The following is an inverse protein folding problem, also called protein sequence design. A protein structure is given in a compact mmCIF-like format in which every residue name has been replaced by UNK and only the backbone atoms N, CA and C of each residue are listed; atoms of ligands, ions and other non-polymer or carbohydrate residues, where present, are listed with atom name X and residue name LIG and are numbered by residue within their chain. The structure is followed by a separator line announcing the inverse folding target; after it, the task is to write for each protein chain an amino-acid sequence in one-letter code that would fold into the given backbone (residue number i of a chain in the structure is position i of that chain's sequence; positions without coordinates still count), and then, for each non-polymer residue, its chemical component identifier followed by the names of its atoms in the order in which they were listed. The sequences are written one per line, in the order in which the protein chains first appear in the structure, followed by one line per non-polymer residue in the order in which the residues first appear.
data_IF_011714285117
#
_entry.id   IF_011714285117
#
_cell.length_a   1.000
_cell.length_b   1.000
_cell.length_c   1.000
_cell.angle_alpha   90.00
_cell.angle_beta   90.00
_cell.angle_gamma   90.00
#
_symmetry.space_group_name_H-M   'P 1'
#
loop_
_entity.id
_entity.type
_entity.pdbx_description
1 polymer ?
#
# COMPACT_ATOMS: atom_id res chain seq x y z
N UNK A 1 12.47 0.92 -39.92
CA UNK A 1 10.93 0.06 -40.74
C UNK A 1 10.04 1.30 -41.28
N UNK A 2 9.67 0.91 -42.33
CA UNK A 2 8.78 2.74 -42.97
C UNK A 2 7.46 2.32 -42.18
N UNK A 3 6.74 3.78 -42.50
CA UNK A 3 5.03 3.71 -41.91
C UNK A 3 4.49 2.66 -42.13
N UNK A 4 4.71 2.00 -42.59
CA UNK A 4 3.61 0.57 -43.36
C UNK A 4 4.07 -0.76 -42.56
N UNK A 5 5.25 -0.80 -41.36
CA UNK A 5 6.29 -1.60 -41.32
C UNK A 5 6.70 -2.16 -42.30
N UNK A 6 7.27 -2.11 -43.64
CA UNK A 6 8.40 -2.96 -44.20
C UNK A 6 9.38 -2.64 -43.84
N UNK A 7 10.14 -3.92 -44.34
CA UNK A 7 11.54 -3.93 -44.23
C UNK A 7 12.29 -3.60 -45.40
N UNK A 8 12.94 -2.86 -45.91
CA UNK A 8 13.75 -3.03 -47.22
C UNK A 8 15.30 -3.44 -47.19
N UNK A 9 15.53 -4.18 -47.56
CA UNK A 9 16.86 -4.52 -48.37
C UNK A 9 17.86 -3.31 -48.84
N UNK A 10 17.41 -3.36 -49.43
CA UNK A 10 17.85 -1.91 -50.17
C UNK A 10 17.88 -0.25 -49.68
N UNK A 11 18.66 0.41 -50.18
CA UNK A 11 19.01 1.91 -50.14
C UNK A 11 17.89 2.75 -50.96
N UNK A 12 17.33 3.38 -49.92
CA UNK A 12 16.60 3.69 -51.15
C UNK A 12 17.30 4.82 -52.52
N UNK A 13 16.51 4.24 -53.78
CA UNK A 13 16.38 4.12 -54.89
C UNK A 13 17.38 3.77 -55.44
N UNK A 14 18.00 2.39 -54.55
CA UNK A 14 18.67 1.38 -54.72
C UNK A 14 17.68 0.34 -55.67
N UNK A 15 18.18 0.10 -56.66
CA UNK A 15 17.59 -1.85 -57.39
C UNK A 15 18.33 -2.47 -57.48
N UNK A 16 17.92 -3.88 -57.73
CA UNK A 16 18.81 -5.19 -57.73
C UNK A 16 18.02 -5.24 -59.01
N UNK A 17 19.37 -4.94 -60.04
CA UNK A 17 19.45 -5.67 -61.59
C UNK A 17 19.90 -6.76 -61.45
N UNK A 18 19.12 -7.95 -62.33
CA UNK A 18 19.28 -9.02 -62.88
C UNK A 18 19.93 -9.58 -63.98
N UNK A 19 19.96 -8.48 -64.89
CA UNK A 19 20.29 -8.63 -65.96
C UNK A 19 22.34 -8.53 -65.75
N UNK A 20 23.16 -9.23 -66.82
CA UNK A 20 24.23 -9.01 -66.47
C UNK A 20 24.80 -8.24 -67.05
N UNK A 21 25.86 -7.42 -66.62
CA UNK A 21 27.00 -6.43 -67.40
C UNK A 21 26.80 -6.80 -69.05
N UNK A 22 26.55 -5.68 -69.72
CA UNK A 22 26.34 -6.28 -71.78
C UNK A 22 28.12 -6.12 -71.87
N UNK A 23 29.19 -7.67 -71.76
CA UNK A 23 30.27 -7.62 -72.40
C UNK A 23 30.57 -6.83 -73.54
N UNK A 24 31.25 -5.76 -74.01
CA UNK A 24 31.78 -5.04 -75.27
C UNK A 24 32.72 -5.71 -75.72
N UNK A 25 32.77 -6.75 -76.60
CA UNK A 25 33.71 -7.57 -76.91
C UNK A 25 34.45 -6.26 -78.00
N UNK A 26 35.79 -6.33 -77.39
CA UNK A 26 36.81 -5.43 -78.51
C UNK A 26 37.29 -6.73 -79.61
N UNK A 27 36.23 -6.47 -80.82
CA UNK A 27 36.26 -6.90 -81.93
C UNK A 27 35.38 -6.01 -82.99
N UNK A 28 37.00 -5.31 -83.83
CA UNK A 28 37.19 -4.86 -84.48
C UNK A 28 36.75 -5.56 -86.09
N UNK A 29 35.03 -6.01 -85.95
CA UNK A 29 34.28 -6.81 -87.39
C UNK A 29 32.98 -6.54 -86.76
N UNK A 30 32.47 -6.24 -88.04
CA UNK A 30 30.99 -6.24 -88.18
C UNK A 30 30.25 -7.72 -87.87
N UNK A 31 30.68 -8.40 -87.51
CA UNK A 31 30.22 -10.02 -87.28
C UNK A 31 29.38 -10.69 -85.94
N UNK A 32 30.04 -9.73 -84.92
CA UNK A 32 29.38 -10.45 -83.93
C UNK A 32 27.72 -9.73 -83.37
N UNK A 33 26.99 -10.89 -83.82
CA UNK A 33 25.20 -10.13 -83.72
C UNK A 33 25.24 -9.58 -82.38
N UNK A 34 25.91 -8.79 -81.47
CA UNK A 34 25.26 -8.27 -80.30
C UNK A 34 24.28 -7.47 -80.47
N UNK A 35 22.79 -8.28 -80.53
CA UNK A 35 21.39 -7.24 -80.69
C UNK A 35 20.82 -6.52 -79.89
N UNK A 36 21.58 -5.02 -80.55
CA UNK A 36 21.67 -3.75 -79.64
C UNK A 36 19.67 -3.42 -78.98
N UNK A 37 19.19 -4.75 -79.20
CA UNK A 37 18.06 -4.28 -79.19
C UNK A 37 17.99 -4.90 -77.59
N UNK A 38 18.46 -5.36 -77.15
CA UNK A 38 18.83 -6.54 -75.71
C UNK A 38 19.48 -5.75 -74.96
N UNK A 39 20.25 -4.66 -75.12
CA UNK A 39 21.40 -3.50 -74.28
C UNK A 39 20.28 -2.45 -73.84
N UNK A 40 20.64 -2.39 -72.17
CA UNK A 40 19.51 -1.66 -71.86
C UNK A 40 20.39 -0.38 -70.75
N UNK A 41 21.09 0.68 -70.88
CA UNK A 41 21.71 1.47 -70.11
C UNK A 41 21.21 2.05 -68.98
N UNK A 42 21.84 1.80 -67.81
CA UNK A 42 21.18 2.28 -66.61
C UNK A 42 22.74 2.52 -65.23
N UNK A 43 22.66 3.98 -64.89
CA UNK A 43 23.59 4.32 -64.23
C UNK A 43 25.14 4.16 -65.27
N UNK A 44 25.13 4.60 -66.67
CA UNK A 44 26.37 4.91 -67.32
C UNK A 44 26.77 3.51 -67.92
N UNK A 45 26.36 2.52 -67.39
CA UNK A 45 26.44 0.71 -67.25
C UNK A 45 25.35 0.07 -68.53
N UNK A 46 26.25 -0.74 -69.48
CA UNK A 46 25.12 -1.58 -70.60
C UNK A 46 24.92 -2.32 -69.74
N UNK A 47 23.40 -3.03 -69.64
CA UNK A 47 23.25 -4.28 -69.43
C UNK A 47 21.95 -5.23 -70.41
N UNK A 48 22.36 -6.67 -70.25
CA UNK A 48 22.44 -7.44 -71.53
C UNK A 48 21.17 -8.21 -70.49
N UNK A 49 19.54 -7.54 -70.61
CA UNK A 49 18.74 -7.94 -70.57
C UNK A 49 17.71 -9.40 -70.35
N UNK A 50 18.96 -10.49 -71.89
CA UNK A 50 18.55 -11.67 -72.08
C UNK A 50 19.51 -12.51 -70.70
N UNK A 51 20.42 -12.06 -70.70
CA UNK A 51 21.35 -12.97 -69.97
C UNK A 51 21.38 -12.74 -68.27
N UNK A 52 20.81 -13.67 -67.36
CA UNK A 52 20.50 -13.03 -66.18
C UNK A 52 22.40 -13.38 -65.48
N UNK A 53 22.24 -13.18 -64.35
CA UNK A 53 22.97 -12.99 -62.93
C UNK A 53 22.14 -13.42 -61.94
N UNK A 54 22.95 -14.09 -61.18
CA UNK A 54 22.16 -14.49 -59.80
C UNK A 54 22.84 -13.24 -58.79
N UNK A 55 22.41 -13.27 -58.10
CA UNK A 55 22.79 -12.26 -56.65
C UNK A 55 22.75 -13.26 -55.41
N UNK A 56 23.36 -13.45 -55.49
CA UNK A 56 23.18 -14.93 -54.27
C UNK A 56 23.88 -14.31 -53.31
N UNK A 57 23.64 -14.07 -52.67
CA UNK A 57 24.87 -13.96 -50.97
C UNK A 57 24.78 -12.25 -50.89
N UNK A 58 23.98 -11.19 -51.61
CA UNK A 58 24.43 -10.23 -51.65
C UNK A 58 23.52 -9.04 -50.83
N UNK A 59 22.21 -9.70 -50.77
CA UNK A 59 21.40 -9.59 -49.80
C UNK A 59 20.82 -9.98 -48.78
N UNK A 60 22.27 -9.86 -47.78
CA UNK A 60 21.60 -10.52 -46.75
C UNK A 60 21.27 -9.80 -45.06
N UNK A 61 20.14 -9.85 -44.67
CA UNK A 61 19.43 -9.53 -42.97
C UNK A 61 20.02 -9.66 -41.91
N UNK A 62 19.87 -8.97 -41.15
CA UNK A 62 20.18 -9.63 -39.74
C UNK A 62 19.46 -9.17 -38.75
N UNK A 63 18.57 -9.67 -38.03
CA UNK A 63 17.60 -9.88 -36.91
C UNK A 63 18.33 -9.96 -35.94
N UNK A 64 18.45 -9.04 -34.63
CA UNK A 64 18.01 -9.03 -33.16
C UNK A 64 17.00 -8.74 -32.50
N UNK A 65 17.00 -9.96 -31.80
CA UNK A 65 15.91 -10.16 -30.70
C UNK A 65 15.50 -8.74 -29.63
N UNK A 66 14.80 -8.23 -29.64
CA UNK A 66 14.64 -7.37 -28.40
C UNK A 66 14.20 -7.96 -26.98
N UNK A 67 15.53 -7.83 -25.67
CA UNK A 67 14.90 -8.24 -24.70
C UNK A 67 13.88 -7.55 -24.10
N UNK A 68 12.76 -8.32 -23.11
CA UNK A 68 12.68 -7.97 -21.85
C UNK A 68 13.01 -7.88 -20.76
N UNK A 69 12.64 -6.94 -19.52
CA UNK A 69 13.45 -7.11 -18.51
C UNK A 69 12.37 -7.67 -17.30
N UNK A 70 12.38 -8.13 -16.11
CA UNK A 70 11.80 -8.07 -14.73
C UNK A 70 12.73 -7.65 -13.92
N UNK A 71 11.38 -7.48 -12.91
CA UNK A 71 11.51 -6.26 -11.67
C UNK A 71 11.21 -7.59 -9.77
N UNK A 72 11.51 -7.33 -9.26
CA UNK A 72 10.79 -8.25 -7.77
C UNK A 72 11.16 -6.74 -7.17
N UNK A 73 10.25 -6.87 -5.72
CA UNK A 73 10.66 -6.21 -4.97
C UNK A 73 9.60 -7.11 -3.63
N UNK A 74 9.59 -6.23 -2.09
CA UNK A 74 8.50 -6.77 -1.33
C UNK A 74 8.29 -5.52 -0.12
N UNK A 75 6.78 -6.16 0.03
CA UNK A 75 6.26 -4.96 0.94
C UNK A 75 6.30 -5.81 1.92
N UNK A 76 6.54 -4.90 3.10
CA UNK A 76 6.61 -5.59 4.39
C UNK A 76 5.93 -5.04 5.28
N UNK A 77 5.93 -5.55 6.43
CA UNK A 77 5.26 -4.90 7.97
C UNK A 77 6.35 -4.40 9.07
N UNK A 78 6.73 -2.93 8.73
CA UNK A 78 8.31 -2.38 9.72
C UNK A 78 7.73 -2.71 10.90
N UNK A 79 7.79 -3.48 11.70
CA UNK A 79 7.53 -3.19 13.34
C UNK A 79 8.35 -2.73 14.25
N UNK A 80 9.07 -1.88 13.77
CA UNK A 80 10.32 -1.27 14.39
C UNK A 80 10.12 0.28 14.17
N UNK A 81 9.90 0.57 13.03
CA UNK A 81 9.57 1.96 12.23
C UNK A 81 11.09 2.38 11.90
N UNK A 82 12.05 1.38 12.14
CA UNK A 82 13.15 1.85 11.51
C UNK A 82 13.58 2.01 9.33
N UNK A 83 12.87 1.48 8.87
CA UNK A 83 13.13 1.01 7.78
C UNK A 83 13.82 0.49 6.85
N UNK A 84 14.22 -0.75 7.92
CA UNK A 84 15.01 -1.78 7.70
C UNK A 84 14.41 -3.00 7.69
N UNK A 85 14.67 -3.84 6.50
CA UNK A 85 13.53 -5.10 6.83
C UNK A 85 14.85 -6.25 7.22
N UNK A 86 14.04 -6.71 8.06
CA UNK A 86 14.56 -7.45 9.16
C UNK A 86 13.77 -8.83 9.09
N UNK A 87 14.72 -9.74 9.71
CA UNK A 87 14.59 -11.27 9.12
C UNK A 87 12.41 -11.93 9.69
N UNK A 88 12.88 -10.88 11.21
CA UNK A 88 11.12 -11.35 11.85
C UNK A 88 10.30 -10.31 11.50
N UNK A 89 10.60 -9.41 10.75
CA UNK A 89 9.45 -8.76 9.85
C UNK A 89 8.88 -9.36 8.75
N UNK A 90 7.31 -9.84 9.22
CA UNK A 90 6.40 -10.37 7.79
C UNK A 90 6.20 -9.81 6.59
N UNK A 91 6.15 -10.20 5.53
CA UNK A 91 5.24 -9.80 4.42
C UNK A 91 3.87 -9.14 4.21
N UNK A 92 3.50 -8.43 3.47
CA UNK A 92 2.51 -7.94 3.55
C UNK A 92 1.86 -8.30 2.29
N UNK A 93 0.52 -9.21 1.91
CA UNK A 93 0.19 -9.06 0.96
C UNK A 93 -1.11 -8.65 0.54
N UNK A 94 -1.62 -8.60 -0.53
CA UNK A 94 -2.84 -7.74 -1.29
C UNK A 94 -2.72 -6.72 -1.25
N UNK A 95 -1.41 -5.82 -1.63
CA UNK A 95 -1.26 -4.77 -2.44
C UNK A 95 -1.03 -4.83 -3.40
N UNK A 96 -1.48 -3.97 -3.97
CA UNK A 96 -1.58 -3.55 -5.84
C UNK A 96 -0.46 -2.27 -6.24
N UNK A 97 0.40 -3.02 -7.33
CA UNK A 97 1.67 -1.96 -7.85
C UNK A 97 0.99 -2.07 -9.07
N UNK A 98 1.30 -0.41 -9.59
CA UNK A 98 1.02 -0.36 -10.91
C UNK A 98 2.55 0.30 -11.42
N UNK A 99 3.24 -0.23 -12.27
CA UNK A 99 4.24 0.46 -13.12
C UNK A 99 3.75 1.06 -14.47
N UNK A 100 4.02 2.39 -14.18
CA UNK A 100 3.84 3.01 -15.19
C UNK A 100 5.00 3.36 -16.00
N UNK A 101 4.87 3.37 -17.29
CA UNK A 101 5.75 3.41 -18.54
C UNK A 101 5.75 4.95 -19.31
N UNK A 102 6.98 5.59 -18.97
CA UNK A 102 7.53 6.80 -19.72
C UNK A 102 8.64 6.49 -20.67
N UNK A 103 8.81 7.28 -21.76
CA UNK A 103 9.57 7.67 -22.89
C UNK A 103 10.42 9.13 -22.61
N UNK A 104 11.79 8.84 -23.29
CA UNK A 104 12.59 9.54 -22.92
C UNK A 104 12.39 10.27 -24.21
N UNK A 105 12.24 11.77 -24.74
CA UNK A 105 11.92 12.50 -25.97
C UNK A 105 12.85 13.58 -25.36
N UNK A 106 14.12 13.43 -25.96
CA UNK A 106 14.75 14.01 -25.79
C UNK A 106 15.91 14.38 -24.73
N UNK A 107 15.22 15.69 -23.92
CA UNK A 107 15.44 15.37 -22.13
C UNK A 107 14.55 15.57 -21.37
N UNK A 108 12.98 15.06 -22.00
CA UNK A 108 12.02 15.22 -20.99
C UNK A 108 11.16 13.85 -21.17
N UNK A 109 11.37 12.94 -20.01
CA UNK A 109 10.00 12.33 -19.74
C UNK A 109 9.14 12.19 -19.98
N UNK A 110 8.05 11.51 -20.62
CA UNK A 110 6.88 11.66 -20.89
C UNK A 110 5.79 10.21 -20.73
N UNK A 111 4.89 10.38 -20.36
CA UNK A 111 4.00 9.37 -19.28
C UNK A 111 3.13 9.16 -20.88
N UNK A 112 3.30 7.14 -20.73
CA UNK A 112 2.63 6.99 -22.18
C UNK A 112 1.15 6.34 -21.87
N UNK A 113 0.48 5.53 -22.15
CA UNK A 113 -0.66 4.90 -21.64
C UNK A 113 -0.54 3.76 -20.88
N UNK A 114 1.17 3.48 -20.94
CA UNK A 114 1.41 1.84 -21.44
C UNK A 114 1.20 1.44 -19.58
N UNK A 115 0.51 0.72 -18.56
CA UNK A 115 1.23 0.24 -17.27
C UNK A 115 1.02 -1.40 -17.45
N UNK A 116 1.60 -1.90 -16.14
CA UNK A 116 2.20 -3.10 -16.18
C UNK A 116 1.17 -2.99 -14.46
N UNK A 117 0.71 -3.95 -14.11
CA UNK A 117 -0.05 -4.11 -12.36
C UNK A 117 0.82 -5.82 -12.39
N UNK A 118 0.71 -5.62 -10.70
CA UNK A 118 1.27 -6.63 -10.02
C UNK A 118 0.65 -6.58 -8.46
N UNK A 119 0.44 -7.64 -7.60
CA UNK A 119 -0.06 -8.06 -6.59
C UNK A 119 1.03 -8.75 -5.83
N UNK A 120 1.38 -8.18 -4.16
CA UNK A 120 2.30 -9.14 -3.20
C UNK A 120 1.06 -10.10 -3.09
N UNK A 121 2.00 -11.82 -3.25
CA UNK A 121 1.71 -12.80 -2.42
C UNK A 121 1.82 -12.61 -0.39
N UNK A 122 1.29 -13.49 -0.15
CA UNK A 122 1.17 -13.80 1.44
C UNK A 122 2.78 -13.78 2.08
N UNK A 123 4.39 -13.48 1.43
CA UNK A 123 5.15 -13.13 1.49
C UNK A 123 5.13 -11.82 1.14
N UNK A 124 4.70 -10.47 0.81
CA UNK A 124 4.93 -9.61 0.68
C UNK A 124 6.03 -9.88 -1.08
N UNK A 125 5.75 -10.61 -1.48
CA UNK A 125 6.79 -10.46 -2.97
C UNK A 125 5.70 -10.06 -3.94
N UNK A 126 6.20 -9.09 -4.93
CA UNK A 126 5.77 -9.00 -5.75
C UNK A 126 6.46 -9.21 -7.38
N UNK A 127 6.06 -9.19 -8.47
CA UNK A 127 7.05 -9.44 -9.63
C UNK A 127 6.25 -9.01 -10.96
N UNK A 128 7.64 -8.40 -11.62
CA UNK A 128 6.79 -7.74 -12.95
C UNK A 128 7.92 -8.62 -14.06
N UNK A 129 7.25 -9.17 -15.11
CA UNK A 129 7.65 -9.67 -16.03
C UNK A 129 7.40 -9.39 -17.39
N UNK A 130 8.47 -8.95 -18.06
CA UNK A 130 8.58 -8.88 -19.84
C UNK A 130 8.20 -7.36 -19.86
N UNK A 131 9.01 -6.71 -19.00
CA UNK A 131 9.27 -5.29 -19.07
C UNK A 131 10.14 -5.14 -20.43
N UNK A 132 9.06 -4.11 -20.86
CA UNK A 132 10.22 -3.63 -22.21
C UNK A 132 10.90 -2.77 -21.89
N UNK A 133 12.44 -2.25 -22.80
CA UNK A 133 13.16 -1.76 -22.33
C UNK A 133 12.75 -0.62 -23.11
N UNK A 134 12.17 -0.40 -24.44
CA UNK A 134 11.75 0.72 -25.07
C UNK A 134 10.12 0.97 -24.76
N UNK A 135 9.38 2.38 -25.21
CA UNK A 135 7.93 2.85 -25.38
C UNK A 135 8.21 2.79 -26.84
N UNK A 136 7.22 2.33 -27.47
CA UNK A 136 6.66 3.06 -28.60
C UNK A 136 6.11 4.07 -29.10
N UNK A 137 5.90 5.14 -29.58
CA UNK A 137 5.30 6.05 -29.53
C UNK A 137 5.00 6.49 -31.38
N UNK A 138 3.80 6.85 -32.02
CA UNK A 138 3.81 7.40 -33.62
C UNK A 138 4.62 6.51 -34.37
N UNK A 139 4.80 5.19 -33.71
CA UNK A 139 5.54 4.80 -34.56
C UNK A 139 7.32 4.45 -34.42
N UNK A 140 7.84 5.22 -33.41
CA UNK A 140 8.90 5.25 -33.40
C UNK A 140 9.11 4.48 -32.14
N UNK A 141 10.45 3.97 -31.75
CA UNK A 141 10.97 3.40 -30.56
C UNK A 141 11.97 4.36 -29.90
N UNK A 142 11.30 5.10 -28.49
CA UNK A 142 11.70 5.83 -27.49
C UNK A 142 12.98 4.73 -26.26
N UNK A 143 13.87 5.31 -25.40
CA UNK A 143 14.09 4.81 -24.61
C UNK A 143 13.27 4.72 -23.50
N UNK A 144 12.66 3.31 -22.60
CA UNK A 144 11.79 3.47 -21.86
C UNK A 144 12.05 3.58 -20.27
N UNK A 145 11.73 4.52 -19.37
CA UNK A 145 11.84 4.33 -18.31
C UNK A 145 10.40 4.48 -17.08
N UNK A 146 10.17 3.71 -16.12
CA UNK A 146 9.13 3.66 -15.48
C UNK A 146 9.15 3.85 -14.08
N UNK A 147 7.83 4.17 -13.29
CA UNK A 147 7.59 4.74 -12.21
C UNK A 147 6.85 3.54 -11.42
N UNK A 148 6.94 3.22 -10.18
CA UNK A 148 6.70 2.21 -9.26
C UNK A 148 5.80 3.41 -8.39
N UNK A 149 4.43 1.91 -8.67
CA UNK A 149 3.46 3.05 -6.99
C UNK A 149 2.93 2.02 -6.70
N UNK A 150 2.42 1.85 -5.75
CA UNK A 150 1.71 1.26 -4.88
C UNK A 150 0.24 2.34 -4.95
N UNK A 151 -1.10 1.48 -5.54
CA UNK A 151 -2.18 2.16 -5.86
C UNK A 151 -3.11 2.49 -4.52
N UNK A 152 -2.62 1.81 -3.32
CA UNK A 152 -3.58 1.97 -2.50
C UNK A 152 -2.75 1.53 -1.01
N UNK A 153 -3.04 2.53 0.10
CA UNK A 153 -2.72 1.71 1.55
C UNK A 153 -3.93 1.08 1.44
N UNK A 154 -4.08 -0.63 2.03
CA UNK A 154 -5.34 -0.96 2.70
C UNK A 154 -5.47 -0.48 3.81
N UNK A 155 -6.75 -0.77 4.26
CA UNK A 155 -7.02 -0.19 5.37
C UNK A 155 -6.62 -0.72 6.48
N UNK A 156 -6.24 0.46 7.68
CA UNK A 156 -5.58 -0.39 8.47
C UNK A 156 -3.91 -0.22 8.70
N UNK A 157 -3.34 0.19 7.39
CA UNK A 157 -2.15 0.44 7.17
C UNK A 157 -1.40 1.46 6.72
N UNK A 158 -0.47 2.38 7.18
CA UNK A 158 0.33 3.45 6.77
C UNK A 158 1.85 3.37 6.63
N UNK A 159 2.66 3.92 5.89
CA UNK A 159 3.86 4.00 5.58
C UNK A 159 4.74 4.37 6.68
N UNK A 160 5.91 3.82 6.38
CA UNK A 160 6.79 3.98 7.80
C UNK A 160 7.83 4.61 7.54
N UNK A 161 8.96 4.91 7.87
CA UNK A 161 9.88 5.91 7.66
C UNK A 161 10.69 5.62 6.34
N UNK A 162 11.17 6.29 5.61
CA UNK A 162 11.79 6.67 4.71
C UNK A 162 13.32 6.27 4.76
N UNK A 163 13.46 5.26 5.14
CA UNK A 163 14.98 4.45 5.07
C UNK A 163 15.93 3.39 4.64
N UNK A 164 16.74 2.89 4.73
CA UNK A 164 17.49 2.03 4.01
C UNK A 164 16.95 1.45 3.15
N UNK A 165 16.12 0.39 3.61
CA UNK A 165 15.18 -0.77 2.42
C UNK A 165 14.14 0.10 2.10
N UNK A 166 13.52 0.77 2.95
CA UNK A 166 11.79 1.49 2.54
C UNK A 166 12.48 2.45 1.31
N UNK A 167 11.85 2.11 0.15
CA UNK A 167 11.70 2.97 -0.89
C UNK A 167 10.43 3.57 -0.57
N UNK A 168 9.44 3.42 -0.45
CA UNK A 168 7.78 3.47 -0.38
C UNK A 168 7.60 4.79 0.10
N UNK A 169 6.80 6.12 -0.17
CA UNK A 169 6.84 7.41 0.61
C UNK A 169 5.07 8.03 -0.33
N UNK A 170 4.43 8.79 0.26
CA UNK A 170 3.94 9.93 0.13
C UNK A 170 4.31 10.78 -0.86
N UNK A 171 3.67 11.20 -2.20
CA UNK A 171 4.50 12.21 -2.69
C UNK A 171 3.19 12.81 -3.23
N UNK A 172 2.95 14.30 -3.86
CA UNK A 172 2.03 14.77 -4.45
C UNK A 172 0.77 14.01 -4.36
N UNK A 173 0.29 13.47 -3.49
CA UNK A 173 -1.15 12.06 -2.99
C UNK A 173 -0.76 10.76 -3.61
N UNK A 174 0.21 10.65 -3.79
CA UNK A 174 0.48 9.21 -4.75
C UNK A 174 1.47 8.28 -3.79
N UNK A 175 1.50 7.36 -3.83
CA UNK A 175 2.17 6.49 -3.30
C UNK A 175 3.46 5.60 -4.21
N UNK A 176 4.21 6.18 -3.95
CA UNK A 176 5.57 5.77 -4.75
C UNK A 176 6.98 4.97 -4.21
N UNK A 177 7.21 4.60 -4.54
CA UNK A 177 8.58 3.83 -4.27
C UNK A 177 9.44 4.29 -4.75
N UNK A 178 9.67 5.16 -5.75
CA UNK A 178 10.48 6.27 -6.42
C UNK A 178 10.70 7.60 -5.88
N UNK A 179 12.02 8.71 -6.44
CA UNK A 179 12.29 9.26 -6.10
C UNK A 179 11.36 10.58 -7.30
N UNK A 180 11.35 11.89 -7.33
CA UNK A 180 11.00 12.37 -7.95
C UNK A 180 11.17 12.83 -9.93
N UNK A 181 12.35 12.54 -9.69
CA UNK A 181 13.12 12.62 -11.06
C UNK A 181 13.94 11.19 -11.14
N UNK A 182 13.10 9.76 -10.56
CA UNK A 182 13.40 8.78 -10.67
C UNK A 182 13.16 7.87 -11.58
N UNK A 183 13.54 7.43 -12.75
CA UNK A 183 13.15 6.34 -13.65
C UNK A 183 13.97 5.27 -13.47
N UNK A 184 13.22 4.06 -12.96
CA UNK A 184 13.96 2.57 -13.51
C UNK A 184 14.12 2.56 -15.13
N UNK A 185 15.05 2.14 -15.49
CA UNK A 185 15.67 1.91 -16.64
C UNK A 185 15.55 0.61 -17.05
N UNK A 186 15.15 -0.48 -17.64
CA UNK A 186 14.90 -1.70 -17.57
C UNK A 186 16.62 -2.12 -18.69
N UNK A 187 16.58 -0.98 -20.02
CA UNK A 187 17.42 -1.63 -20.92
C UNK A 187 18.92 -1.21 -20.39
N UNK A 188 19.91 -2.02 -20.68
CA UNK A 188 21.07 -2.45 -20.29
C UNK A 188 21.71 -1.42 -20.87
N UNK A 189 23.02 -0.56 -19.65
CA UNK A 189 23.81 0.34 -20.57
C UNK A 189 24.66 -0.10 -21.71
N UNK A 190 24.98 0.74 -22.73
CA UNK A 190 25.11 0.43 -23.95
C UNK A 190 27.16 -0.16 -23.90
N UNK A 191 27.46 -0.66 -23.76
CA UNK A 191 28.75 -1.17 -23.89
C UNK A 191 29.66 -0.26 -25.19
N UNK A 192 30.79 0.26 -24.25
CA UNK A 192 32.05 0.44 -25.32
C UNK A 192 32.44 -0.37 -26.00
N UNK A 193 32.43 -0.27 -26.96
CA UNK A 193 33.50 -1.42 -28.16
C UNK A 193 35.01 -0.85 -27.83
N UNK A 194 36.18 -0.95 -27.33
CA UNK A 194 36.97 -0.81 -26.94
C UNK A 194 37.64 -2.13 -27.87
N UNK A 195 37.30 -2.54 -29.12
CA UNK A 195 37.53 -3.18 -30.06
C UNK A 195 38.79 -2.82 -31.38
N UNK A 196 40.25 -2.86 -31.12
CA UNK A 196 40.61 -2.57 -32.58
C UNK A 196 40.23 -3.35 -33.19
N UNK A 197 39.39 -2.34 -34.56
CA UNK A 197 39.11 -3.00 -35.63
C UNK A 197 40.02 -1.44 -36.78
N UNK A 198 41.18 -1.64 -37.38
CA UNK A 198 41.50 -1.57 -38.33
C UNK A 198 41.33 -1.04 -39.75
N UNK A 199 40.61 -0.02 -39.74
CA UNK A 199 40.02 0.58 -40.70
C UNK A 199 38.95 0.75 -40.86
N UNK A 200 37.94 1.35 -40.49
CA UNK A 200 37.03 1.69 -40.00
C UNK A 200 36.65 1.77 -38.81
N UNK A 201 36.60 2.93 -38.29
CA UNK A 201 35.63 3.04 -36.51
C UNK A 201 34.65 2.95 -37.40
N UNK A 202 33.86 1.77 -36.59
CA UNK A 202 32.17 2.03 -37.06
C UNK A 202 31.85 3.30 -35.74
N UNK A 203 31.06 4.41 -36.67
CA UNK A 203 30.41 5.22 -35.82
C UNK A 203 29.04 3.95 -35.16
N UNK A 204 29.46 4.05 -33.86
CA UNK A 204 28.33 3.15 -33.32
C UNK A 204 27.13 3.85 -33.53
N UNK A 205 27.10 5.30 -33.39
CA UNK A 205 26.25 6.30 -33.36
C UNK A 205 25.51 6.29 -34.93
N UNK A 206 25.53 6.09 -35.79
CA UNK A 206 25.19 6.11 -37.45
C UNK A 206 24.50 4.65 -37.81
N UNK A 207 25.03 3.92 -36.98
CA UNK A 207 23.63 2.09 -37.62
C UNK A 207 22.96 1.85 -36.48
N UNK A 208 23.15 2.43 -35.42
CA UNK A 208 22.67 2.06 -33.92
C UNK A 208 21.46 2.99 -33.44
N UNK A 209 21.15 4.55 -34.29
CA UNK A 209 20.57 5.97 -33.63
C UNK A 209 19.06 5.09 -33.73
N UNK A 210 18.83 4.20 -33.93
CA UNK A 210 17.22 3.77 -33.12
C UNK A 210 17.21 3.28 -31.88
N UNK A 211 18.56 2.70 -31.54
CA UNK A 211 18.75 1.33 -30.28
C UNK A 211 19.20 2.14 -29.00
N UNK A 212 20.50 3.35 -29.48
CA UNK A 212 20.91 3.86 -28.07
C UNK A 212 20.10 5.33 -27.80
N UNK A 213 19.58 5.20 -26.52
CA UNK A 213 19.76 6.73 -26.08
C UNK A 213 20.16 6.87 -24.52
N UNK A 214 20.78 8.55 -24.98
CA UNK A 214 21.29 9.15 -23.61
C UNK A 214 20.08 9.76 -22.64
N UNK A 215 20.32 9.68 -21.40
CA UNK A 215 19.91 10.38 -20.43
C UNK A 215 20.30 11.73 -20.05
N UNK A 216 19.04 12.02 -19.77
CA UNK A 216 19.66 13.84 -19.04
C UNK A 216 20.41 13.77 -17.94
N UNK A 217 21.30 14.72 -18.21
CA UNK A 217 22.27 14.61 -17.68
C UNK A 217 22.90 13.57 -16.77
N UNK A 218 23.59 12.35 -17.90
CA UNK A 218 24.35 11.70 -17.76
C UNK A 218 25.20 11.30 -18.83
N UNK A 219 26.35 10.84 -18.50
CA UNK A 219 27.08 10.56 -19.87
C UNK A 219 26.59 8.87 -20.21
N UNK A 220 25.38 8.18 -19.63
CA UNK A 220 25.39 7.48 -19.75
C UNK A 220 24.40 6.54 -21.16
N UNK A 221 24.59 5.90 -21.80
CA UNK A 221 24.00 5.53 -23.19
C UNK A 221 23.14 4.04 -22.30
N UNK A 222 21.78 4.13 -23.55
CA UNK A 222 21.31 2.55 -22.93
C UNK A 222 21.07 1.87 -24.29
N UNK A 223 21.70 0.51 -24.41
CA UNK A 223 20.37 -0.44 -25.55
C UNK A 223 19.35 -0.81 -25.41
N UNK A 224 18.50 -0.29 -25.90
CA UNK A 224 17.24 -0.83 -26.03
C UNK A 224 16.49 -2.31 -26.81
N UNK A 225 18.15 -2.91 -26.51
CA UNK A 225 17.09 -4.07 -27.39
C UNK A 225 17.86 -5.28 -26.77
N UNK A 226 18.87 -4.39 -25.17
CA UNK A 226 19.59 -5.42 -24.54
C UNK A 226 18.71 -5.05 -23.04
N UNK A 227 18.56 -5.90 -22.30
CA UNK A 227 17.70 -5.69 -20.83
C UNK A 227 18.44 -6.09 -19.91
N UNK A 228 18.35 -5.49 -18.92
CA UNK A 228 18.81 -5.70 -17.26
C UNK A 228 17.50 -5.99 -16.21
N UNK A 229 17.43 -6.76 -15.37
CA UNK A 229 16.97 -7.09 -14.45
C UNK A 229 17.04 -6.19 -13.17
N UNK A 230 15.88 -5.52 -12.62
CA UNK A 230 15.69 -5.02 -11.86
C UNK A 230 15.38 -5.89 -10.54
N UNK A 231 16.21 -6.63 -9.86
CA UNK A 231 16.02 -7.83 -8.66
C UNK A 231 16.32 -6.56 -7.20
N UNK A 232 15.07 -6.53 -6.62
CA UNK A 232 15.11 -6.45 -5.14
C UNK A 232 16.14 -4.74 -4.82
N UNK A 233 15.62 -4.24 -5.52
CA UNK A 233 15.78 -2.49 -5.57
C UNK A 233 14.88 -1.42 -4.94
N UNK A 234 13.72 -2.06 -5.02
CA UNK A 234 12.44 -1.15 -5.00
C UNK A 234 11.60 -1.81 -3.87
N UNK A 235 11.75 -1.88 -2.41
CA UNK A 235 11.12 -2.33 -1.61
C UNK A 235 9.89 -1.49 -0.78
N UNK A 236 9.05 -1.84 0.05
CA UNK A 236 8.47 -1.20 0.63
C UNK A 236 7.81 -1.05 1.91
N UNK A 237 8.22 -0.78 2.76
CA UNK A 237 7.84 -0.79 4.57
C UNK A 237 6.81 -0.24 4.58
N UNK A 238 5.55 -0.88 5.26
CA UNK A 238 4.28 -0.34 5.99
C UNK A 238 4.27 -0.68 7.68
N UNK A 239 3.04 0.05 7.79
CA UNK A 239 2.73 -0.46 9.28
C UNK A 239 1.36 -0.69 9.50
N UNK A 240 0.98 -2.26 9.93
CA UNK A 240 -0.68 -2.43 10.68
C UNK A 240 -0.51 -1.73 11.65
N UNK A 241 -2.12 -1.19 11.29
CA UNK A 241 -2.20 -0.47 12.68
C UNK A 241 -2.88 -1.92 13.49
N UNK A 242 -2.54 -2.05 14.93
CA UNK A 242 -3.15 -2.71 15.51
C UNK A 242 -4.41 -2.48 16.10
N UNK A 243 -5.57 -3.42 16.39
CA UNK A 243 -6.97 -3.12 16.93
C UNK A 243 -6.89 -4.01 18.11
N UNK A 244 -7.63 -3.77 19.40
CA UNK A 244 -7.43 -4.56 20.77
C UNK A 244 -9.06 -4.69 21.45
N UNK A 245 -8.71 -5.17 22.55
CA UNK A 245 -9.95 -5.08 23.52
C UNK A 245 -10.51 -4.82 24.51
N UNK A 246 -11.68 -4.40 24.46
CA UNK A 246 -12.06 -4.02 26.28
C UNK A 246 -13.29 -4.95 26.85
N UNK A 247 -12.68 -5.59 27.87
CA UNK A 247 -13.35 -6.78 28.89
C UNK A 247 -13.63 -6.84 29.91
N UNK A 248 -14.71 -6.86 30.77
CA UNK A 248 -15.35 -6.76 32.32
C UNK A 248 -16.23 -7.76 32.36
N UNK A 249 -17.07 -7.80 34.07
CA UNK A 249 -17.88 -8.52 34.25
C UNK A 249 -18.69 -7.19 34.75
N UNK A 250 -20.24 -7.71 34.63
CA UNK A 250 -21.13 -7.09 36.12
C UNK A 250 -21.72 -7.99 36.53
N UNK A 251 -21.91 -7.55 37.56
CA UNK A 251 -22.29 -8.86 38.77
C UNK A 251 -22.99 -8.17 40.12
N UNK A 252 -24.01 -9.07 40.68
CA UNK A 252 -24.87 -8.71 41.63
C UNK A 252 -23.78 -8.67 43.41
N UNK A 253 -23.16 -7.43 43.43
CA UNK A 253 -22.24 -7.62 44.66
C UNK A 253 -23.45 -7.79 46.17
N UNK A 254 -23.64 -9.11 46.22
CA UNK A 254 -24.63 -9.52 47.16
C UNK A 254 -24.30 -8.98 48.83
N UNK A 255 -23.34 -8.98 49.41
CA UNK A 255 -22.83 -8.06 50.28
C UNK A 255 -22.66 -6.71 50.33
N UNK A 256 -22.34 -6.45 49.40
CA UNK A 256 -22.27 -4.59 49.21
C UNK A 256 -20.74 -4.35 49.59
N UNK A 257 -19.52 -5.10 49.24
CA UNK A 257 -18.74 -5.11 49.47
C UNK A 257 -17.36 -4.48 48.34
N UNK A 258 -17.37 -4.28 47.21
CA UNK A 258 -17.18 -3.95 45.80
C UNK A 258 -16.28 -5.00 45.63
N UNK A 259 -16.02 -6.07 45.95
CA UNK A 259 -15.23 -7.48 45.45
C UNK A 259 -16.13 -8.26 44.71
N UNK A 260 -15.45 -8.79 43.65
CA UNK A 260 -16.20 -10.16 43.40
C UNK A 260 -16.19 -11.05 43.58
N UNK A 261 -16.72 -11.90 44.29
CA UNK A 261 -16.51 -13.26 44.79
C UNK A 261 -17.07 -14.00 43.72
N UNK A 262 -16.31 -15.64 44.19
CA UNK A 262 -16.74 -16.30 42.76
C UNK A 262 -18.56 -16.91 42.62
N UNK A 263 -19.11 -16.73 43.98
CA UNK A 263 -20.28 -17.38 44.02
C UNK A 263 -21.57 -15.77 44.13
N UNK A 264 -20.93 -14.89 43.53
CA UNK A 264 -21.78 -13.84 43.42
C UNK A 264 -22.02 -14.05 41.84
N UNK A 265 -23.28 -13.84 41.38
CA UNK A 265 -24.18 -14.11 40.17
C UNK A 265 -23.51 -12.98 39.33
N UNK A 266 -23.57 -13.02 38.00
CA UNK A 266 -23.13 -12.44 36.98
C UNK A 266 -24.77 -12.13 36.49
N UNK A 267 -24.70 -10.61 35.56
CA UNK A 267 -25.81 -10.26 35.50
C UNK A 267 -25.93 -10.27 33.99
N UNK A 268 -27.14 -10.71 33.58
CA UNK A 268 -26.84 -10.89 32.12
C UNK A 268 -27.93 -10.12 31.00
N UNK A 269 -27.79 -9.37 29.87
CA UNK A 269 -28.44 -8.34 29.24
C UNK A 269 -28.47 -6.94 29.66
N UNK A 270 -27.61 -6.80 30.74
CA UNK A 270 -27.22 -4.90 30.67
C UNK A 270 -26.41 -4.82 29.44
N UNK A 271 -27.18 -3.57 28.78
CA UNK A 271 -25.89 -3.10 27.62
C UNK A 271 -24.97 -1.91 28.17
N UNK A 272 -23.72 -2.17 27.72
CA UNK A 272 -22.14 -1.41 28.03
C UNK A 272 -21.73 -0.94 26.98
N UNK A 273 -21.68 0.66 26.71
CA UNK A 273 -21.98 1.50 25.72
C UNK A 273 -19.77 1.52 25.79
N UNK A 274 -18.83 1.98 25.06
CA UNK A 274 -18.04 2.13 24.73
C UNK A 274 -17.42 3.37 24.14
N UNK A 275 -17.82 4.53 24.27
CA UNK A 275 -17.78 5.54 23.60
C UNK A 275 -16.17 6.31 23.23
N UNK A 276 -15.68 6.72 22.50
CA UNK A 276 -14.71 7.31 21.63
C UNK A 276 -14.27 8.70 22.05
N UNK A 277 -13.46 9.47 22.34
CA UNK A 277 -12.79 10.58 22.28
C UNK A 277 -11.42 10.32 21.80
N UNK A 278 -11.21 11.76 21.29
CA UNK A 278 -9.80 11.87 20.83
C UNK A 278 -8.61 12.94 21.27
N UNK A 279 -7.95 12.56 21.64
CA UNK A 279 -6.79 13.27 22.53
C UNK A 279 -5.98 14.68 21.09
N UNK A 280 -6.12 15.87 21.42
CA UNK A 280 -5.72 17.20 20.63
C UNK A 280 -4.40 17.49 20.60
N UNK A 281 -4.15 17.24 21.71
CA UNK A 281 -2.74 17.67 22.61
C UNK A 281 -3.24 18.70 24.02
N UNK A 282 -4.22 19.25 23.82
CA UNK A 282 -4.43 19.56 24.84
C UNK A 282 -5.74 19.21 25.78
N UNK A 283 -6.92 18.49 25.08
CA UNK A 283 -8.05 18.00 25.83
C UNK A 283 -8.73 17.22 25.00
N UNK A 284 -9.51 16.13 26.12
CA UNK A 284 -10.20 15.55 25.24
C UNK A 284 -11.47 15.91 24.28
N UNK A 285 -11.35 15.21 23.71
CA UNK A 285 -13.13 15.84 22.79
C UNK A 285 -13.57 14.58 22.16
N UNK A 286 -15.10 14.70 21.95
CA UNK A 286 -15.82 13.49 21.71
C UNK A 286 -16.06 13.72 20.49
N UNK A 287 -15.39 12.47 19.62
CA UNK A 287 -15.94 11.98 18.31
C UNK A 287 -17.38 12.57 17.93
N UNK A 288 -17.33 12.91 16.33
CA UNK A 288 -18.36 12.72 15.92
C UNK A 288 -18.92 11.68 15.50
N UNK A 289 -20.40 11.12 15.61
CA UNK A 289 -20.98 9.61 15.57
C UNK A 289 -20.63 9.18 14.08
N UNK A 290 -19.34 9.22 13.43
CA UNK A 290 -19.16 8.29 12.65
C UNK A 290 -17.76 8.34 12.63
N UNK A 291 -17.19 7.87 14.41
CA UNK A 291 -16.05 7.53 14.97
C UNK A 291 -16.91 6.27 15.05
N UNK A 292 -15.78 5.37 15.92
CA UNK A 292 -16.18 4.39 16.58
C UNK A 292 -16.72 4.54 17.82
N UNK A 293 -18.06 3.87 17.98
CA UNK A 293 -18.99 3.77 19.16
C UNK A 293 -19.62 2.37 19.50
N UNK A 294 -19.42 1.30 20.19
CA UNK A 294 -20.11 0.10 20.04
C UNK A 294 -20.44 -0.18 21.65
N UNK A 295 -21.76 -0.48 21.81
CA UNK A 295 -22.48 -1.35 22.51
C UNK A 295 -22.68 -2.55 22.53
N UNK A 296 -22.23 -3.59 23.33
CA UNK A 296 -22.57 -4.59 23.63
C UNK A 296 -23.59 -5.56 24.81
N UNK A 297 -24.14 -6.56 24.68
CA UNK A 297 -25.01 -7.00 26.38
C UNK A 297 -24.13 -7.45 27.01
N UNK A 298 -24.01 -7.54 28.38
CA UNK A 298 -23.52 -8.98 29.26
C UNK A 298 -24.25 -10.07 28.72
N UNK A 299 -23.33 -11.14 29.01
CA UNK A 299 -23.66 -12.58 28.79
C UNK A 299 -24.51 -13.09 30.19
N UNK A 300 -24.68 -14.56 30.32
CA UNK A 300 -25.16 -15.11 31.28
C UNK A 300 -24.60 -15.63 32.41
N UNK A 301 -23.26 -14.59 32.37
CA UNK A 301 -21.73 -14.89 33.21
C UNK A 301 -21.83 -13.63 33.87
N UNK A 302 -22.34 -12.17 32.94
CA UNK A 302 -22.07 -11.19 33.08
C UNK A 302 -20.90 -10.23 32.46
N UNK A 303 -20.38 -11.63 32.07
CA UNK A 303 -19.11 -10.83 31.16
C UNK A 303 -19.67 -10.18 30.19
N UNK A 304 -18.88 -8.69 29.22
CA UNK A 304 -18.86 -8.42 27.81
C UNK A 304 -17.21 -8.40 27.43
N UNK A 305 -17.54 -8.15 26.25
CA UNK A 305 -16.35 -8.00 25.37
C UNK A 305 -16.45 -7.08 24.54
N UNK A 306 -15.58 -6.05 24.09
CA UNK A 306 -15.43 -5.11 22.69
C UNK A 306 -14.38 -5.75 21.80
N UNK A 307 -14.31 -5.85 20.72
CA UNK A 307 -13.12 -6.28 19.78
C UNK A 307 -13.20 -5.67 18.90
N UNK A 308 -11.79 -5.45 18.18
CA UNK A 308 -11.57 -4.69 16.99
C UNK A 308 -12.00 -3.18 17.36
N UNK A 309 -11.28 -2.72 18.76
CA UNK A 309 -11.45 -1.15 19.15
C UNK A 309 -9.89 -0.53 18.56
N UNK A 310 -10.21 0.71 18.09
CA UNK A 310 -8.86 1.19 17.35
C UNK A 310 -8.23 2.12 18.33
N UNK A 311 -7.01 2.21 18.23
CA UNK A 311 -6.45 2.72 19.11
C UNK A 311 -6.08 4.29 18.92
N UNK A 312 -6.25 4.41 17.93
CA UNK A 312 -6.42 6.02 17.00
C UNK A 312 -7.86 6.27 16.77
N UNK A 313 -7.98 7.80 16.06
CA UNK A 313 -9.01 8.33 15.20
C UNK A 313 -8.42 8.98 14.61
N UNK A 314 -8.88 8.75 13.42
CA UNK A 314 -8.45 9.83 12.05
C UNK A 314 -9.54 11.06 12.03
N UNK A 315 -9.13 11.97 11.71
CA UNK A 315 -10.03 13.51 11.24
C UNK A 315 -9.25 14.60 10.79
N UNK A 316 -9.34 14.26 9.45
CA UNK A 316 -9.11 15.08 8.28
C UNK A 316 -7.81 14.88 7.38
N UNK A 317 -7.54 13.21 7.53
CA UNK A 317 -6.27 12.45 6.98
C UNK A 317 -5.21 12.56 8.60
N UNK A 318 -5.30 13.49 9.41
CA UNK A 318 -4.42 13.13 10.86
C UNK A 318 -4.55 12.27 11.65
N UNK A 319 -3.70 11.40 12.35
CA UNK A 319 -4.31 10.56 13.64
C UNK A 319 -3.71 11.24 14.82
N UNK A 320 -4.99 10.50 15.60
CA UNK A 320 -5.00 11.31 16.91
C UNK A 320 -5.16 10.01 17.98
N UNK A 321 -4.62 10.46 19.26
CA UNK A 321 -4.65 9.28 20.11
C UNK A 321 -6.22 9.25 20.15
N UNK A 322 -6.68 8.03 20.47
CA UNK A 322 -7.65 7.87 20.84
C UNK A 322 -8.00 7.54 22.79
N UNK A 323 -8.48 7.53 22.80
CA UNK A 323 -9.09 7.54 24.50
C UNK A 323 -10.90 7.16 25.05
N UNK A 324 -11.01 6.01 25.66
CA UNK A 324 -12.39 5.55 25.73
C UNK A 324 -12.68 6.15 27.09
N UNK A 325 -14.46 5.85 26.77
CA UNK A 325 -15.42 5.93 28.35
C UNK A 325 -16.03 4.61 28.24
N UNK A 326 -16.27 3.98 29.29
CA UNK A 326 -16.66 3.26 29.70
C UNK A 326 -17.68 3.39 30.48
N UNK A 327 -19.45 2.89 29.69
CA UNK A 327 -20.68 3.30 30.61
C UNK A 327 -21.46 1.60 30.48
N UNK A 328 -22.44 1.89 31.75
CA UNK A 328 -23.73 0.89 31.73
C UNK A 328 -24.94 1.61 31.15
N UNK A 329 -25.28 1.41 30.40
CA UNK A 329 -26.83 2.71 29.22
C UNK A 329 -27.66 2.84 30.94
N UNK A 330 -27.72 1.78 31.42
CA UNK A 330 -29.55 1.95 32.63
C UNK A 330 -29.08 1.23 33.19
N UNK A 331 -29.48 0.86 34.96
CA UNK A 331 -29.75 0.59 35.52
C UNK A 331 -30.87 -0.71 35.71
N UNK A 332 -31.19 -1.92 36.17
CA UNK A 332 -31.84 -2.89 35.61
C UNK A 332 -33.10 -2.12 36.24
N UNK A 333 -34.40 -2.21 35.63
CA UNK A 333 -35.88 -2.26 36.39
C UNK A 333 -36.93 -3.23 36.22
N UNK A 334 -37.93 -3.09 37.06
CA UNK A 334 -39.06 -3.81 37.07
C UNK A 334 -40.44 -3.86 35.81
N UNK A 335 -41.07 -4.21 35.89
CA UNK A 335 -42.16 -4.49 34.70
C UNK A 335 -42.88 -2.63 35.01
N UNK A 336 -42.62 -2.30 36.34
CA UNK A 336 -43.09 -1.09 36.52
C UNK A 336 -42.51 0.21 36.68
N UNK A 337 -41.55 -0.03 35.69
CA UNK A 337 -40.07 0.51 35.32
C UNK A 337 -39.40 1.28 36.54
N UNK A 338 -39.61 0.48 37.98
CA UNK A 338 -38.57 1.14 38.87
C UNK A 338 -37.03 0.34 38.80
N UNK A 339 -35.92 1.23 39.31
CA UNK A 339 -34.55 0.48 39.53
C UNK A 339 -35.01 -0.23 40.68
N UNK A 340 -34.44 -1.50 40.16
CA UNK A 340 -34.02 -2.88 40.91
C UNK A 340 -32.72 -3.20 41.69
N UNK A 341 -31.58 -2.36 41.09
CA UNK A 341 -30.00 -2.27 41.29
C UNK A 341 -29.74 -1.06 41.47
N UNK A 342 -28.95 -0.62 42.40
CA UNK A 342 -27.76 0.70 42.25
C UNK A 342 -26.60 0.16 41.99
N UNK A 343 -25.82 1.15 42.03
CA UNK A 343 -24.01 0.69 42.05
C UNK A 343 -23.66 0.55 43.18
N UNK A 344 -22.95 -0.59 43.73
CA UNK A 344 -22.20 -0.98 44.55
C UNK A 344 -21.20 -0.11 44.73
N UNK A 345 -20.74 -0.30 46.07
CA UNK A 345 -19.81 0.87 46.56
C UNK A 345 -18.42 0.80 46.02
N UNK A 346 -17.62 1.70 45.59
CA UNK A 346 -16.55 2.28 44.73
C UNK A 346 -15.23 1.23 45.61
N UNK A 347 -14.80 0.20 45.41
CA UNK A 347 -13.55 -0.25 45.49
C UNK A 347 -13.42 -1.68 45.17
N UNK A 348 -12.39 -2.25 45.62
CA UNK A 348 -12.23 -3.94 45.26
C UNK A 348 -12.45 -4.04 43.53
N UNK A 349 -13.07 -4.63 43.05
CA UNK A 349 -13.10 -4.97 42.18
C UNK A 349 -13.79 -4.16 41.30
N UNK A 350 -14.96 -3.15 41.71
CA UNK A 350 -16.03 -2.72 41.27
C UNK A 350 -14.99 -1.24 41.07
N UNK A 351 -15.41 -1.10 39.29
CA UNK A 351 -14.62 0.53 38.57
C UNK A 351 -15.98 1.75 38.67
N UNK A 352 -17.20 1.11 38.67
CA UNK A 352 -18.48 1.80 38.94
C UNK A 352 -17.85 3.20 39.70
N UNK A 353 -18.08 4.34 39.47
CA UNK A 353 -17.63 5.79 40.06
C UNK A 353 -18.46 5.81 40.99
N UNK A 354 -17.88 7.02 41.93
CA UNK A 354 -18.77 6.75 43.29
C UNK A 354 -19.85 8.05 42.48
N UNK A 355 -21.34 7.79 43.06
CA UNK A 355 -22.47 8.58 42.18
C UNK A 355 -22.49 9.41 43.61
N UNK A 356 -23.67 10.82 43.87
CA UNK A 356 -24.03 11.29 45.00
C UNK A 356 -24.75 10.17 44.96
N UNK A 357 -26.26 9.95 44.08
CA UNK A 357 -27.02 8.86 44.00
C UNK A 357 -26.84 7.81 43.72
N UNK A 358 -26.55 6.66 44.04
CA UNK A 358 -25.91 5.58 43.63
C UNK A 358 -27.79 4.44 42.47
N UNK A 359 -28.60 5.65 42.69
CA UNK A 359 -30.38 4.60 42.10
C UNK A 359 -30.48 6.06 40.83
N UNK A 360 -29.66 6.42 40.71
CA UNK A 360 -30.09 7.46 38.97
C UNK A 360 -29.45 6.87 37.83
N UNK A 361 -30.42 7.17 36.80
CA UNK A 361 -30.38 6.07 35.88
C UNK A 361 -29.14 6.90 34.58
N UNK A 362 -28.78 7.64 35.11
CA UNK A 362 -27.45 8.69 33.85
C UNK A 362 -26.09 8.60 34.72
N UNK A 363 -25.04 8.63 33.90
CA UNK A 363 -23.69 8.61 33.91
C UNK A 363 -23.36 7.35 34.91
N UNK A 364 -23.74 6.77 34.10
CA UNK A 364 -23.21 5.19 35.00
C UNK A 364 -21.66 4.79 34.47
N UNK A 365 -20.63 5.24 35.06
CA UNK A 365 -19.39 5.12 34.30
C UNK A 365 -18.81 4.65 34.72
N UNK A 366 -17.83 3.18 34.44
CA UNK A 366 -16.64 2.98 34.84
C UNK A 366 -15.56 3.93 35.28
N UNK A 367 -14.72 4.65 34.32
CA UNK A 367 -14.52 5.65 33.93
C UNK A 367 -13.93 6.70 34.78
N UNK A 368 -13.62 7.44 35.50
CA UNK A 368 -14.05 8.79 36.38
C UNK A 368 -14.01 9.54 35.46
N UNK A 369 -14.46 10.87 35.67
CA UNK A 369 -14.91 12.01 34.70
C UNK A 369 -13.77 12.46 33.60
N UNK A 370 -12.39 12.46 34.40
CA UNK A 370 -11.40 12.56 33.58
C UNK A 370 -10.39 11.53 33.06
N UNK A 371 -11.16 10.62 33.46
CA UNK A 371 -10.15 9.00 33.17
C UNK A 371 -11.10 8.80 31.64
N UNK A 372 -9.39 8.50 30.65
CA UNK A 372 -9.98 7.72 29.12
C UNK A 372 -9.13 6.37 29.53
N UNK A 373 -9.41 5.00 28.61
CA UNK A 373 -8.45 4.02 28.90
C UNK A 373 -8.01 4.24 27.43
N UNK A 374 -6.78 4.33 27.75
CA UNK A 374 -6.06 4.39 26.38
C UNK A 374 -5.90 2.94 25.93
N UNK A 375 -6.10 2.59 24.82
CA UNK A 375 -5.65 1.23 23.97
C UNK A 375 -4.44 1.14 23.10
N UNK A 376 -3.51 2.73 22.69
CA UNK A 376 -2.53 2.31 22.47
C UNK A 376 -1.34 1.57 23.27
N UNK A 377 -0.62 0.68 23.35
CA UNK A 377 0.67 0.80 24.11
C UNK A 377 1.66 1.71 24.11
N UNK A 378 2.44 1.53 25.68
CA UNK A 378 2.83 2.99 25.69
C UNK A 378 4.00 2.66 24.44
N UNK A 379 4.80 3.59 24.24
CA UNK A 379 5.41 3.91 22.81
C UNK A 379 6.99 3.39 23.69
N UNK A 380 7.49 2.53 22.52
CA UNK A 380 8.84 2.13 22.99
C UNK A 380 10.13 3.68 21.98
N UNK A 381 11.33 3.66 22.36
CA UNK A 381 12.14 4.45 22.83
C UNK A 381 12.60 5.10 21.31
N UNK A 382 11.71 4.35 20.14
CA UNK A 382 12.58 4.68 18.35
C UNK A 382 11.58 4.87 17.86
N UNK A 383 10.26 4.84 17.73
CA UNK A 383 9.15 4.89 17.28
C UNK A 383 8.84 6.55 16.26
N UNK A 384 8.58 6.45 15.11
CA UNK A 384 8.23 7.33 14.27
C UNK A 384 7.22 8.44 15.45
N UNK A 385 8.03 9.98 14.99
CA UNK A 385 7.14 10.99 15.64
C UNK A 385 5.77 10.95 14.90
N UNK A 386 5.52 10.61 13.91
CA UNK A 386 3.76 10.30 13.25
C UNK A 386 2.86 9.43 14.19
N UNK A 387 3.59 8.26 14.69
CA UNK A 387 2.20 7.24 15.73
C UNK A 387 2.87 7.35 16.87
N UNK A 388 3.75 8.52 17.09
CA UNK A 388 4.03 8.90 18.65
C UNK A 388 3.04 9.73 19.08
N UNK A 389 2.46 9.85 20.32
CA UNK A 389 1.16 10.67 20.47
C UNK A 389 1.40 10.72 22.27
N UNK A 390 1.89 12.26 22.57
CA UNK A 390 2.21 12.17 24.00
C UNK A 390 0.97 12.60 25.07
N UNK A 391 0.54 11.77 25.89
CA UNK A 391 -0.46 12.21 26.96
C UNK A 391 0.08 12.01 28.40
N UNK A 392 -0.55 12.88 29.06
CA UNK A 392 -0.09 12.62 30.75
C UNK A 392 1.30 12.14 31.15
N UNK A 393 2.50 12.51 30.95
CA UNK A 393 3.63 12.41 30.81
C UNK A 393 4.08 10.64 29.82
N UNK A 394 3.43 10.28 29.41
CA UNK A 394 3.79 9.35 28.78
C UNK A 394 3.61 9.07 27.23
N UNK A 395 4.40 8.35 26.33
CA UNK A 395 4.29 8.60 24.87
C UNK A 395 3.85 7.04 25.09
N UNK A 396 2.86 7.35 23.56
CA UNK A 396 1.80 6.18 23.07
C UNK A 396 2.23 5.78 21.96
N UNK A 397 2.14 4.58 21.73
CA UNK A 397 2.67 4.09 19.96
C UNK A 397 1.06 4.20 19.67
N UNK A 398 0.55 4.75 18.39
CA UNK A 398 -1.06 4.64 18.10
C UNK A 398 -1.43 3.01 17.18
N UNK A 399 -0.08 2.99 16.26
CA UNK A 399 -0.14 1.98 15.58
C UNK A 399 0.16 0.27 16.48
N UNK A 400 0.53 0.50 17.92
CA UNK A 400 0.75 -0.62 18.54
C UNK A 400 -0.59 -0.73 19.83
N UNK A 401 -0.80 -2.53 20.41
CA UNK A 401 -2.20 -2.01 20.79
C UNK A 401 -2.00 -2.75 22.29
N UNK A 402 -2.73 -2.34 23.14
CA UNK A 402 -2.94 -2.97 24.69
C UNK A 402 -4.24 -3.57 25.13
N UNK A 403 -4.32 -4.88 24.79
CA UNK A 403 -5.84 -4.88 25.65
C UNK A 403 -6.41 -4.27 27.28
N UNK A 404 -7.10 -4.06 27.29
CA UNK A 404 -7.89 -3.58 28.43
C UNK A 404 -8.46 -4.62 29.12
N UNK A 405 -8.16 -5.20 30.48
CA UNK A 405 -9.40 -6.41 31.23
C UNK A 405 -9.47 -5.76 32.55
N UNK A 406 -10.70 -7.03 33.22
CA UNK A 406 -11.19 -6.43 34.49
C UNK A 406 -12.21 -5.04 34.72
N UNK A 407 -12.46 -4.47 33.70
CA UNK A 407 -13.23 -3.55 33.83
C UNK A 407 -14.36 -3.81 34.46
N UNK A 408 -14.79 -4.28 35.58
CA UNK A 408 -15.90 -5.09 36.26
C UNK A 408 -16.54 -4.08 37.28
N UNK A 409 -18.23 -4.37 37.49
CA UNK A 409 -18.72 -3.26 37.95
C UNK A 409 -20.01 -4.07 38.55
N UNK A 410 -19.93 -3.57 40.08
CA UNK A 410 -20.98 -4.32 41.05
C UNK A 410 -22.49 -3.62 40.72
N UNK A 411 -23.07 -4.78 40.87
CA UNK A 411 -24.30 -3.76 41.54
C UNK A 411 -25.12 -4.65 42.39
N UNK A 412 -25.62 -3.65 43.37
CA UNK A 412 -26.78 -3.98 44.21
C UNK A 412 -27.97 -3.93 44.16
N UNK A 413 -28.94 -5.66 44.39
CA UNK A 413 -29.95 -5.51 44.71
C UNK A 413 -30.99 -4.12 45.37
N UNK A 414 -31.34 -4.16 45.37
CA UNK A 414 -32.73 -2.61 45.63
C UNK A 414 -33.56 -4.07 47.00
N UNK A 415 -33.25 -3.95 47.64
CA UNK A 415 -34.18 -4.37 49.03
C UNK A 415 -35.53 -3.66 49.60
N UNK A 416 -36.46 -5.09 49.15
CA UNK A 416 -37.38 -4.13 49.80
C UNK A 416 -38.12 -4.71 50.98
N UNK A 417 -38.28 -3.58 52.19
CA UNK A 417 -38.79 -3.41 53.27
C UNK A 417 -40.56 -3.55 53.31
N UNK A 418 -41.28 -4.88 54.22
CA UNK A 418 -42.18 -4.75 53.77
C UNK A 418 -42.82 -4.06 55.25
N UNK A 419 -43.67 -3.33 54.95
CA UNK A 419 -44.38 -2.86 56.31
C UNK A 419 -45.80 -3.36 56.57
N UNK A 420 -45.78 -3.38 57.84
CA UNK A 420 -46.75 -4.41 57.95
C UNK A 420 -47.76 -3.54 59.25
N UNK A 421 -48.41 -3.22 59.27
CA UNK A 421 -49.43 -2.45 60.37
C UNK A 421 -50.99 -2.96 60.62
N UNK A 422 -51.56 -2.65 61.91
CA UNK A 422 -52.93 -2.94 62.19
C UNK A 422 -53.76 -2.05 62.10
N UNK A 423 -54.48 -1.07 61.72
CA UNK A 423 -55.72 -0.46 62.15
C UNK A 423 -56.57 -0.92 62.85
N UNK A 424 -57.10 -0.67 64.26
CA UNK A 424 -57.83 -1.20 64.73
C UNK A 424 -59.06 -0.25 65.54
N UNK A 425 -60.28 -0.41 65.41
CA UNK A 425 -61.35 0.14 66.33
C UNK A 425 -61.01 0.37 67.70
N UNK A 426 -60.41 1.42 68.43
CA UNK A 426 -60.46 1.42 69.79
C UNK A 426 -61.57 2.10 70.09
N UNK A 427 -62.28 1.49 70.33
CA UNK A 427 -63.97 1.63 70.65
C UNK A 427 -63.93 2.27 72.67
N UNK A 428 -62.75 2.11 73.00
CA UNK A 428 -62.87 2.30 74.69
C UNK A 428 -61.52 3.93 74.73
N UNK A 429 -61.13 3.83 73.82
CA UNK A 429 -60.09 4.78 73.64
C UNK A 429 -58.65 4.49 74.57
N UNK A 430 -58.40 3.69 75.02
CA UNK A 430 -57.22 2.89 75.95
C UNK A 430 -55.73 2.99 75.29
N UNK A 431 -55.85 3.26 74.01
CA UNK A 431 -54.22 2.62 73.00
C UNK A 431 -54.21 1.37 72.50
#
# INVERSE_FOLDING_TARGET
TNADQTVDFNQPDEYILLAKKAVHGAFGSKESGFHEYYVRKYDNVDYDIVTARDSDGVYNGGLKSIQTAAMDGRIWNDLNYDGTMDFSESGCGNFNLTLYQYYLDGTTWKKTAATMTAVTNSNGLYHFEGIPTYAEVGGKRYLAGYQLHLDALPDGNAVTVLANDNKLHWKNGELTLMGEQEYLIVAAEAQSFTGEHTGNTPQYNTYYDRTYSAVPNTDTIYDITESRDSKNEYHGGVRAFQTTSVSGRIWNDADYDGGMAAEEAGMEGLSMTLEQYYWDGTTWLPTAQQNYTATVNTDSNGNYHFENVPTFVEIGGERYLAGYRLKLDALPKDADGKITYGITKAGGDSKFQRLENPYQSENLYLTAPDQYLILAAEAKTETDSTYRKHYNGSDYDIADAAAQTDWNGGLKQVEKAQIVGRVWDDANYNG
#
